data_IF_025869851508
#
_entry.id   IF_025869851508
#
_cell.length_a   1.000
_cell.length_b   1.000
_cell.length_c   1.000
_cell.angle_alpha   90.00
_cell.angle_beta   90.00
_cell.angle_gamma   90.00
#
_symmetry.space_group_name_H-M   'P 1'
#
loop_
_entity.id
_entity.type
_entity.pdbx_description
1 polymer ?
#
# COMPACT_ATOMS: atom_id res chain seq x y z
N UNK A 1 -14.27 2.38 -8.06
CA UNK A 1 -12.95 2.88 -7.94
C UNK A 1 -11.67 2.03 -8.76
N UNK A 2 -12.34 0.55 -8.43
CA UNK A 2 -11.38 -0.52 -8.81
C UNK A 2 -10.09 -0.48 -7.33
N UNK A 3 -9.37 -0.97 -8.27
CA UNK A 3 -8.18 -1.52 -6.85
C UNK A 3 -7.45 0.34 -6.38
N UNK A 4 -7.82 1.07 -6.87
CA UNK A 4 -7.52 2.28 -6.37
C UNK A 4 -7.70 2.67 -4.96
N UNK A 5 -8.33 1.79 -4.20
CA UNK A 5 -8.42 1.73 -2.79
C UNK A 5 -9.29 0.49 -2.22
N UNK A 6 -8.75 -0.09 -1.00
CA UNK A 6 -9.10 -1.36 -0.44
C UNK A 6 -9.75 -1.05 1.19
N UNK A 7 -11.02 -1.62 0.61
CA UNK A 7 -11.61 -1.66 2.50
C UNK A 7 -11.49 -2.82 3.25
N UNK A 8 -10.28 -2.16 4.54
CA UNK A 8 -10.14 -3.67 5.23
C UNK A 8 -9.28 -4.48 4.84
N UNK A 9 -8.40 -4.93 3.27
CA UNK A 9 -7.72 -5.58 2.85
C UNK A 9 -6.71 -5.45 2.18
N UNK A 10 -5.25 -6.70 2.21
CA UNK A 10 -3.93 -6.08 1.92
C UNK A 10 -3.92 -5.36 0.35
N UNK A 11 -3.38 -4.57 0.09
CA UNK A 11 -3.32 -4.50 -0.98
C UNK A 11 -2.70 -4.88 -2.45
N UNK A 12 -2.70 -4.94 -3.73
CA UNK A 12 -1.39 -4.75 -4.57
C UNK A 12 -0.48 -3.92 -4.87
N UNK A 13 0.79 -4.29 -4.57
CA UNK A 13 2.12 -3.50 -4.61
C UNK A 13 2.94 -3.75 -5.84
N UNK A 14 2.78 -4.67 -6.26
CA UNK A 14 3.88 -5.88 -7.33
C UNK A 14 4.33 -5.28 -8.55
N UNK A 15 4.14 -3.73 -8.41
CA UNK A 15 3.89 -3.06 -9.70
C UNK A 15 5.67 -1.85 -9.51
N UNK A 16 5.48 -1.12 -8.28
CA UNK A 16 6.86 -0.96 -7.78
C UNK A 16 6.09 0.47 -7.92
N UNK A 17 5.03 1.00 -8.02
CA UNK A 17 4.47 2.51 -8.76
C UNK A 17 3.32 3.15 -7.01
N UNK A 18 4.43 2.52 -6.09
CA UNK A 18 3.73 2.94 -4.79
C UNK A 18 3.99 4.31 -4.12
N UNK A 19 4.55 5.56 -5.02
CA UNK A 19 4.52 6.87 -5.16
C UNK A 19 3.71 7.19 -5.90
N UNK A 20 3.09 6.74 -7.00
CA UNK A 20 2.58 7.49 -8.08
C UNK A 20 0.87 7.15 -7.85
N UNK A 21 0.65 6.25 -6.68
CA UNK A 21 -0.28 5.76 -6.23
C UNK A 21 -0.89 6.67 -4.90
N UNK A 22 -0.06 7.10 -3.84
CA UNK A 22 0.05 8.03 -3.03
C UNK A 22 -0.48 9.70 -3.52
N UNK A 23 0.38 9.88 -4.74
CA UNK A 23 -0.35 10.85 -5.53
C UNK A 23 -1.71 10.93 -6.08
N UNK A 24 -2.41 9.78 -6.70
CA UNK A 24 -3.49 9.73 -7.03
C UNK A 24 -4.46 9.52 -5.84
N UNK A 25 -3.85 9.07 -4.76
CA UNK A 25 -4.82 8.93 -3.67
C UNK A 25 -4.86 10.15 -2.52
N UNK A 26 -3.96 11.08 -3.42
CA UNK A 26 -4.49 12.42 -2.72
C UNK A 26 -5.25 13.48 -3.56
N UNK A 27 -4.99 13.83 -5.09
CA UNK A 27 -5.84 14.31 -5.85
C UNK A 27 -7.20 13.26 -6.21
N UNK A 28 -7.69 12.31 -5.36
CA UNK A 28 -8.64 11.64 -5.70
C UNK A 28 -9.87 11.88 -4.08
N UNK A 29 -8.79 12.23 -3.57
CA UNK A 29 -9.69 12.53 -2.06
C UNK A 29 -10.16 14.26 -2.80
N UNK A 30 -9.26 14.90 -3.00
CA UNK A 30 -9.94 16.28 -3.19
C UNK A 30 -11.50 16.06 -4.36
N UNK A 31 -10.60 15.15 -5.46
CA UNK A 31 -12.04 15.18 -6.67
C UNK A 31 -13.34 14.64 -5.96
N UNK A 32 -13.19 13.60 -5.16
CA UNK A 32 -14.03 12.99 -4.55
C UNK A 32 -14.59 13.37 -3.74
N UNK A 33 -14.74 14.60 -3.02
CA UNK A 33 -14.94 14.85 -1.56
C UNK A 33 -16.62 15.41 -1.69
N UNK A 34 -17.28 15.22 -0.62
CA UNK A 34 -18.56 15.40 -0.70
C UNK A 34 -19.50 14.02 -1.13
N UNK A 35 -18.94 13.26 -2.09
CA UNK A 35 -20.00 11.79 -2.75
C UNK A 35 -20.40 11.02 -1.21
N UNK A 36 -21.76 10.97 -1.72
CA UNK A 36 -22.39 9.85 -0.68
C UNK A 36 -22.05 8.49 -0.31
N UNK A 37 -20.98 8.26 -0.93
CA UNK A 37 -20.48 6.68 -1.92
C UNK A 37 -19.32 6.33 -2.62
N UNK A 38 -18.37 5.36 -2.57
CA UNK A 38 -17.47 4.86 -3.46
C UNK A 38 -17.38 3.75 -2.97
N UNK A 39 -16.98 3.19 -4.38
CA UNK A 39 -17.11 1.38 -4.64
C UNK A 39 -15.28 1.10 -4.92
N UNK A 40 -14.95 0.37 -3.58
CA UNK A 40 -13.63 -0.28 -4.15
C UNK A 40 -13.62 -1.16 -4.67
N UNK A 41 -12.56 -1.85 -5.35
CA UNK A 41 -12.40 -3.00 -5.81
C UNK A 41 -12.78 -4.02 -4.71
N UNK A 42 -12.18 -4.24 -4.17
CA UNK A 42 -12.10 -5.21 -2.76
C UNK A 42 -12.84 -4.24 -1.32
N UNK A 43 -13.48 -5.15 -0.65
CA UNK A 43 -14.46 -4.55 0.78
C UNK A 43 -15.48 -4.23 0.43
N UNK A 44 -15.67 -3.41 1.54
CA UNK A 44 -17.03 -2.52 1.50
C UNK A 44 -17.06 -1.38 0.52
N UNK A 45 -17.79 -0.38 0.49
CA UNK A 45 -18.52 0.61 -0.15
C UNK A 45 -18.35 1.33 1.10
N UNK A 46 -17.45 2.53 0.90
CA UNK A 46 -17.24 3.79 1.84
C UNK A 46 -17.74 5.12 1.20
N UNK A 47 -16.97 5.68 2.33
CA UNK A 47 -16.87 7.21 1.89
C UNK A 47 -15.28 7.49 1.44
N UNK A 48 -15.55 9.22 1.34
CA UNK A 48 -13.84 9.32 1.14
C UNK A 48 -12.66 9.29 2.19
N UNK A 49 -13.17 8.60 3.29
CA UNK A 49 -12.12 8.40 4.38
C UNK A 49 -11.24 7.09 3.77
N UNK A 50 -12.22 6.19 2.92
CA UNK A 50 -11.93 5.02 2.48
C UNK A 50 -10.48 5.34 2.03
N UNK A 51 -9.99 6.14 0.97
CA UNK A 51 -8.47 7.18 0.14
C UNK A 51 -7.85 7.32 1.35
N UNK A 52 -8.21 7.56 2.63
CA UNK A 52 -7.44 7.90 3.91
C UNK A 52 -6.67 7.00 4.20
N UNK A 53 -7.46 5.92 4.27
CA UNK A 53 -7.19 4.83 5.04
C UNK A 53 -6.30 4.04 3.61
N UNK A 54 -6.65 4.03 2.63
CA UNK A 54 -5.64 3.13 1.45
C UNK A 54 -4.30 4.38 1.40
N UNK A 55 -4.23 5.89 1.49
CA UNK A 55 -3.03 5.89 2.05
C UNK A 55 -2.18 6.02 2.70
N UNK A 56 -2.62 5.33 4.32
CA UNK A 56 -2.16 5.33 5.45
C UNK A 56 -1.37 3.65 5.39
N UNK A 57 -2.33 2.96 4.56
CA UNK A 57 -1.85 1.22 4.24
C UNK A 57 -0.41 1.47 3.33
N UNK A 58 -0.45 2.48 2.02
CA UNK A 58 0.39 2.87 1.35
C UNK A 58 1.81 3.28 2.15
N UNK A 59 1.33 4.44 2.62
CA UNK A 59 2.58 4.63 3.62
C UNK A 59 3.19 3.80 4.36
N UNK A 60 2.24 3.02 5.31
CA UNK A 60 3.28 1.78 6.25
C UNK A 60 4.09 0.55 5.44
N UNK A 61 3.81 0.15 4.34
CA UNK A 61 4.06 -1.12 3.21
C UNK A 61 5.46 -0.19 3.13
N UNK A 62 4.95 1.20 2.22
CA UNK A 62 6.64 1.64 2.04
C UNK A 62 7.66 2.01 3.24
N UNK A 63 7.26 2.59 4.50
CA UNK A 63 8.12 2.78 5.73
C UNK A 63 9.12 1.37 5.62
N UNK A 64 8.03 0.24 6.03
CA UNK A 64 8.18 -1.11 6.56
C UNK A 64 9.47 -1.18 5.34
N UNK A 65 9.31 -1.13 4.16
CA UNK A 65 10.39 -1.46 3.10
C UNK A 65 11.54 -0.63 3.19
N UNK A 66 11.23 0.41 3.24
CA UNK A 66 12.37 1.26 3.35
C UNK A 66 13.56 1.18 4.73
N UNK A 67 12.62 0.98 5.86
CA UNK A 67 13.88 0.27 7.39
C UNK A 67 14.40 -1.11 6.75
N UNK A 68 13.96 -1.75 5.89
CA UNK A 68 14.26 -2.95 5.84
C UNK A 68 15.11 -3.32 4.56
N UNK A 69 15.18 -2.86 3.29
CA UNK A 69 16.14 -2.14 2.56
C UNK A 69 17.00 -1.61 3.14
N UNK A 70 17.44 -0.73 3.51
CA UNK A 70 18.57 0.03 3.87
C UNK A 70 19.30 0.78 3.01
N UNK A 71 18.06 1.28 1.86
CA UNK A 71 19.13 1.89 0.86
C UNK A 71 18.61 0.49 -0.71
N UNK A 72 18.68 -0.51 0.03
CA UNK A 72 18.60 -1.14 -1.58
C UNK A 72 17.67 -1.66 -2.01
N UNK A 73 17.91 -1.98 -3.30
CA UNK A 73 16.96 -2.20 -4.52
C UNK A 73 15.74 -3.21 -4.21
N UNK A 74 16.26 -4.49 -3.16
CA UNK A 74 15.95 -5.50 -2.85
C UNK A 74 16.09 -5.61 -1.43
N UNK A 75 15.13 -6.72 -1.00
CA UNK A 75 15.10 -6.96 0.53
C UNK A 75 15.73 -9.02 0.37
N UNK A 76 16.43 -9.04 1.79
CA UNK A 76 17.12 -10.14 1.92
C UNK A 76 15.60 -11.50 2.29
N UNK A 77 15.66 -12.25 2.20
CA UNK A 77 14.97 -12.82 3.15
C UNK A 77 14.59 -12.77 4.21
N UNK A 78 14.97 -12.82 5.19
CA UNK A 78 14.71 -11.99 6.73
C UNK A 78 14.29 -10.42 6.57
N UNK A 79 14.04 -9.83 5.90
CA UNK A 79 13.99 -8.55 5.82
C UNK A 79 12.19 -8.46 4.99
N UNK A 80 12.14 -9.90 4.21
CA UNK A 80 11.03 -10.62 3.98
C UNK A 80 10.13 -10.79 4.41
N UNK A 81 10.34 -11.89 5.41
CA UNK A 81 9.40 -12.06 6.34
C UNK A 81 8.85 -11.12 7.76
N UNK A 82 10.10 -10.09 8.00
CA UNK A 82 9.46 -9.03 9.03
C UNK A 82 8.85 -8.12 8.29
N UNK A 83 8.63 -7.58 7.09
CA UNK A 83 8.04 -6.96 6.47
C UNK A 83 6.49 -7.56 6.31
N UNK A 84 6.43 -8.76 6.21
CA UNK A 84 4.83 -9.75 5.89
C UNK A 84 4.58 -9.13 7.30
N UNK A 85 5.28 -9.82 8.71
CA UNK A 85 4.81 -9.42 10.17
C UNK A 85 4.40 -8.04 10.45
N UNK A 86 4.87 -7.08 9.78
CA UNK A 86 4.83 -5.55 10.22
C UNK A 86 3.18 -5.57 9.74
N UNK A 87 3.26 -5.99 8.51
CA UNK A 87 2.01 -5.97 7.31
C UNK A 87 1.08 -6.33 8.39
N UNK A 88 1.08 -7.64 8.78
CA UNK A 88 -0.23 -8.57 9.31
C UNK A 88 -0.61 -7.45 10.48
N UNK A 89 0.20 -6.99 11.33
CA UNK A 89 -0.11 -5.96 12.87
C UNK A 89 -0.63 -4.54 12.29
N UNK A 90 -0.22 -4.17 11.16
CA UNK A 90 -0.65 -3.03 10.59
C UNK A 90 -2.19 -2.83 9.97
N UNK A 91 -2.71 -4.63 9.57
CA UNK A 91 -3.92 -5.12 9.51
C UNK A 91 -4.30 -6.15 9.63
N UNK A 92 -4.73 -6.41 11.06
CA UNK A 92 -4.76 -7.68 11.34
C UNK A 92 -6.00 -8.46 11.22
N UNK A 93 -5.69 -9.52 10.23
CA UNK A 93 -7.13 -10.70 9.36
C UNK A 93 -7.48 -10.00 8.53
N UNK A 94 -6.66 -9.10 8.29
CA UNK A 94 -7.40 -9.12 6.73
C UNK A 94 -6.89 -9.59 5.72
N UNK A 95 -8.09 -9.90 4.74
CA UNK A 95 -7.39 -11.20 3.71
C UNK A 95 -6.92 -10.42 2.30
N UNK A 96 -6.56 -11.29 1.89
CA UNK A 96 -5.54 -11.16 0.11
C UNK A 96 -3.96 -11.21 0.85
N UNK A 97 -3.30 -11.17 2.09
CA UNK A 97 -2.37 -11.63 2.85
C UNK A 97 -1.00 -12.35 1.92
N UNK A 98 -1.08 -12.95 1.09
CA UNK A 98 -0.58 -13.71 -0.07
C UNK A 98 -0.39 -12.32 -1.34
N UNK A 99 -0.58 -11.26 -1.69
CA UNK A 99 -0.33 -10.41 -1.84
C UNK A 99 0.81 -9.65 -1.16
N UNK A 100 0.97 -9.43 -0.12
CA UNK A 100 1.90 -8.67 0.57
C UNK A 100 3.30 -9.07 0.18
N UNK A 101 3.71 -10.14 0.15
CA UNK A 101 4.95 -11.12 -0.20
C UNK A 101 5.36 -10.33 -1.78
N UNK A 102 4.62 -10.08 -2.61
CA UNK A 102 4.70 -9.80 -4.14
C UNK A 102 5.26 -8.50 -4.09
N UNK A 103 5.61 -7.33 -3.74
CA UNK A 103 5.82 -6.19 -3.88
C UNK A 103 6.98 -5.80 -2.89
N UNK A 104 7.37 -6.59 -2.06
CA UNK A 104 8.66 -6.43 -1.49
C UNK A 104 10.13 -5.65 -2.33
N UNK A 105 10.67 -5.96 -3.58
CA UNK A 105 11.17 -5.81 -4.53
C UNK A 105 10.79 -4.64 -5.00
N UNK A 106 10.02 -4.75 -5.67
CA UNK A 106 9.52 -3.93 -6.74
C UNK A 106 9.44 -2.54 -6.38
N UNK A 107 8.73 -2.66 -4.51
CA UNK A 107 8.78 -1.23 -3.94
C UNK A 107 10.00 -0.95 -3.36
N UNK A 108 11.19 -1.46 -3.26
CA UNK A 108 12.83 -1.84 -2.94
C UNK A 108 13.37 -0.77 -3.90
N UNK A 109 12.85 -1.43 -4.94
CA UNK A 109 13.46 -0.32 -6.33
C UNK A 109 12.94 0.95 -6.58
N UNK A 110 11.92 0.98 -6.49
CA UNK A 110 11.12 1.94 -6.33
C UNK A 110 11.99 3.80 -5.11
N UNK A 111 12.17 2.80 -4.31
CA UNK A 111 12.29 3.65 -3.16
C UNK A 111 13.93 4.17 -3.37
N UNK A 112 14.96 3.13 -4.09
CA UNK A 112 15.97 3.61 -4.15
C UNK A 112 16.72 4.69 -5.35
N UNK A 113 15.71 4.31 -6.35
CA UNK A 113 15.41 5.31 -7.17
C UNK A 113 15.03 6.72 -6.41
N UNK A 114 14.10 7.48 -5.98
CA UNK A 114 13.58 8.58 -5.15
C UNK A 114 14.84 8.82 -4.46
N UNK A 115 15.78 8.14 -3.43
CA UNK A 115 16.41 8.84 -2.89
C UNK A 115 18.55 8.94 -3.42
N UNK A 116 18.37 8.90 -5.13
CA UNK A 116 19.38 9.43 -5.76
C UNK A 116 18.96 10.89 -5.89
#
# INVERSE_FOLDING_TARGET
MGDVAFDGTHAYTADGHTGAWLANLERLTADLNGLSALYPGHGKPGRVELLAAQRTYVLAYREAVRDLADGGSTLNDDAKRQREARMAQALPGAPLGWLVPLGADAVAAELATEAS
#
